data_IF_214354634594
#
_entry.id   IF_214354634594
#
_cell.length_a   1.000
_cell.length_b   1.000
_cell.length_c   1.000
_cell.angle_alpha   90.00
_cell.angle_beta   90.00
_cell.angle_gamma   90.00
#
_symmetry.space_group_name_H-M   'P 1'
#
loop_
_entity.id
_entity.type
_entity.pdbx_description
1 polymer ?
#
# COMPACT_ATOMS: atom_id res chain seq x y z
N UNK A 1 12.58 58.33 2.65
CA UNK A 1 12.60 58.46 1.54
C UNK A 1 12.92 57.65 0.31
N UNK A 2 12.62 56.32 0.96
CA UNK A 2 11.64 55.34 0.29
C UNK A 2 11.90 55.13 -1.22
N UNK A 3 12.65 54.12 -1.95
CA UNK A 3 11.74 53.17 -3.06
C UNK A 3 11.73 51.95 -3.36
N UNK A 4 10.73 50.78 -2.91
CA UNK A 4 10.58 49.88 -2.46
C UNK A 4 10.15 49.49 -3.94
N UNK A 5 10.79 48.31 -4.49
CA UNK A 5 10.44 47.68 -6.38
C UNK A 5 10.33 46.20 -5.63
N UNK A 6 9.07 45.90 -5.91
CA UNK A 6 8.85 44.60 -5.57
C UNK A 6 8.29 44.07 -7.32
N UNK A 7 9.25 43.21 -7.31
CA UNK A 7 8.89 42.60 -8.62
C UNK A 7 8.00 40.94 -8.28
N UNK A 8 6.65 41.35 -8.27
CA UNK A 8 5.63 40.01 -8.57
C UNK A 8 5.54 39.42 -10.03
N UNK A 9 6.05 38.17 -10.16
CA UNK A 9 5.76 37.04 -11.30
C UNK A 9 4.74 36.74 -10.69
N UNK A 10 3.62 36.96 -11.42
CA UNK A 10 2.56 36.10 -11.30
C UNK A 10 3.06 34.67 -12.53
N UNK A 11 2.79 33.70 -12.13
CA UNK A 11 2.93 32.18 -12.64
C UNK A 11 1.44 31.90 -12.85
N UNK A 12 1.08 31.72 -13.96
CA UNK A 12 0.03 30.93 -14.54
C UNK A 12 -0.38 29.59 -13.98
N UNK A 13 -1.55 29.57 -13.21
CA UNK A 13 -1.76 28.14 -12.36
C UNK A 13 -1.74 27.09 -13.91
N UNK A 14 -0.91 26.57 -14.11
CA UNK A 14 -1.34 25.97 -15.39
C UNK A 14 -2.00 24.30 -14.10
N UNK A 15 -3.38 24.01 -14.36
CA UNK A 15 -3.67 22.41 -13.91
C UNK A 15 -2.57 21.70 -14.45
N UNK A 16 -2.27 20.77 -13.58
CA UNK A 16 -1.51 19.70 -13.95
C UNK A 16 -2.48 18.94 -15.16
N UNK A 17 -2.24 19.10 -16.21
CA UNK A 17 -2.58 17.62 -16.90
C UNK A 17 -2.48 16.14 -16.38
N UNK A 18 -3.37 15.13 -15.88
CA UNK A 18 -3.26 14.08 -15.84
C UNK A 18 -2.39 13.64 -16.00
N UNK A 19 -1.06 12.74 -15.82
CA UNK A 19 -0.08 12.52 -16.40
C UNK A 19 -0.55 10.97 -17.55
N UNK A 20 -0.40 10.74 -18.85
CA UNK A 20 -1.41 9.93 -19.46
C UNK A 20 -1.06 8.35 -18.97
N UNK A 21 0.29 8.33 -18.19
CA UNK A 21 0.67 6.71 -17.28
C UNK A 21 -0.61 6.51 -16.76
N UNK A 22 -1.26 7.89 -15.36
CA UNK A 22 -1.81 7.94 -15.10
C UNK A 22 -2.86 6.83 -15.23
N UNK A 23 -3.42 7.82 -16.50
CA UNK A 23 -4.82 7.55 -16.81
C UNK A 23 -4.52 5.87 -16.91
N UNK A 24 -3.62 5.32 -17.51
CA UNK A 24 -3.73 4.02 -17.90
C UNK A 24 -3.51 3.32 -16.84
N UNK A 25 -3.25 3.12 -15.44
CA UNK A 25 -3.25 2.40 -14.70
C UNK A 25 -4.55 2.93 -13.61
N UNK A 26 -4.93 3.91 -13.90
CA UNK A 26 -6.42 3.88 -13.11
C UNK A 26 -8.09 3.22 -13.87
N UNK A 27 -7.57 3.11 -14.98
CA UNK A 27 -8.35 2.39 -16.20
C UNK A 27 -8.87 0.90 -15.55
N UNK A 28 -7.93 -0.01 -14.86
CA UNK A 28 -7.79 -1.48 -14.67
C UNK A 28 -7.91 -1.20 -13.24
N UNK A 29 -8.50 -0.38 -12.65
CA UNK A 29 -8.76 0.06 -11.00
C UNK A 29 -10.17 -0.91 -10.62
N UNK A 30 -10.66 -1.44 -10.05
CA UNK A 30 -11.98 -2.02 -9.11
C UNK A 30 -12.30 -0.76 -9.37
N UNK A 31 -13.90 -1.02 -9.72
CA UNK A 31 -15.10 0.08 -9.49
C UNK A 31 -15.17 1.22 -8.49
N UNK A 32 -14.93 0.52 -7.20
CA UNK A 32 -14.93 1.42 -5.97
C UNK A 32 -14.23 2.24 -6.12
N UNK A 33 -12.66 2.00 -6.13
CA UNK A 33 -11.45 2.26 -6.08
C UNK A 33 -11.41 3.15 -6.88
N UNK A 34 -11.97 3.00 -7.87
CA UNK A 34 -11.46 3.99 -9.19
C UNK A 34 -12.64 5.41 -8.95
N UNK A 35 -13.75 5.42 -8.52
CA UNK A 35 -14.72 6.26 -8.14
C UNK A 35 -14.13 6.88 -6.65
N UNK A 36 -13.56 6.29 -5.98
CA UNK A 36 -13.26 7.14 -4.65
C UNK A 36 -11.97 7.64 -5.23
N UNK A 37 -11.13 7.47 -6.26
CA UNK A 37 -9.90 8.06 -6.59
C UNK A 37 -10.30 8.93 -7.81
N UNK A 38 -11.16 9.44 -8.44
CA UNK A 38 -11.64 9.82 -9.22
C UNK A 38 -11.04 11.57 -8.90
N UNK A 39 -10.16 11.96 -10.09
CA UNK A 39 -10.04 13.14 -9.84
C UNK A 39 -8.30 13.55 -9.42
N UNK A 40 -7.79 12.28 -8.54
CA UNK A 40 -6.89 12.56 -8.56
C UNK A 40 -5.79 12.34 -9.79
N UNK A 41 -4.30 12.85 -8.98
CA UNK A 41 -3.21 12.68 -9.67
C UNK A 41 -2.38 11.44 -9.68
N UNK A 42 -1.69 10.65 -10.28
CA UNK A 42 -1.16 9.56 -9.67
C UNK A 42 -0.23 9.41 -8.20
N UNK A 43 0.37 11.14 -7.96
CA UNK A 43 1.25 11.49 -7.35
C UNK A 43 0.40 11.42 -5.58
N UNK A 44 -1.05 11.57 -5.95
CA UNK A 44 -2.29 11.98 -4.89
C UNK A 44 -2.12 10.33 -4.62
N UNK A 45 -2.88 10.03 -5.73
CA UNK A 45 -2.99 8.52 -5.71
C UNK A 45 -2.03 7.38 -4.29
N UNK A 46 -1.06 7.52 -5.03
CA UNK A 46 -0.08 6.89 -4.80
C UNK A 46 0.01 7.42 -2.93
N UNK A 47 0.12 8.27 -2.81
CA UNK A 47 0.74 8.52 -1.60
C UNK A 47 -0.28 8.52 -0.66
N UNK A 48 -1.98 8.40 -1.28
CA UNK A 48 -2.87 8.22 -0.27
C UNK A 48 -2.92 6.59 -0.28
N UNK A 49 -2.92 5.76 -1.23
CA UNK A 49 -3.34 4.00 -1.47
C UNK A 49 -1.94 3.39 -1.21
N UNK A 50 -0.69 3.77 -1.41
CA UNK A 50 0.56 3.19 -0.74
C UNK A 50 1.47 3.70 0.25
N UNK A 51 1.33 4.57 1.22
CA UNK A 51 1.72 5.52 1.85
C UNK A 51 2.85 4.67 2.31
N UNK A 52 4.09 5.36 2.36
CA UNK A 52 5.50 4.82 2.69
C UNK A 52 5.98 5.59 4.08
N UNK A 53 4.94 5.84 4.38
CA UNK A 53 5.03 6.29 6.05
C UNK A 53 4.03 5.72 6.98
N UNK A 54 4.56 4.96 8.19
CA UNK A 54 3.31 4.63 9.13
C UNK A 54 4.41 3.55 9.89
N UNK A 55 3.37 3.24 10.98
CA UNK A 55 4.31 2.43 11.96
C UNK A 55 5.01 0.99 11.77
N UNK A 56 4.43 0.39 10.71
CA UNK A 56 4.53 -1.07 10.42
C UNK A 56 5.95 -0.86 9.00
N UNK A 57 6.72 -1.26 8.89
CA UNK A 57 7.73 -1.57 8.07
C UNK A 57 8.45 -3.17 7.90
N UNK A 58 7.84 -3.37 6.34
CA UNK A 58 8.56 -4.71 6.23
C UNK A 58 9.99 -5.00 5.81
N UNK A 59 10.82 -4.73 6.95
CA UNK A 59 12.53 -5.57 6.50
C UNK A 59 12.86 -6.71 5.82
N UNK A 60 12.58 -7.99 6.55
CA UNK A 60 12.96 -8.86 5.50
C UNK A 60 11.54 -10.03 5.49
N UNK A 61 11.22 -10.50 4.06
CA UNK A 61 10.88 -12.22 3.91
C UNK A 61 11.11 -13.19 3.43
N UNK A 62 10.80 -14.12 4.43
CA UNK A 62 11.16 -15.56 3.63
C UNK A 62 9.89 -16.31 4.06
N UNK A 63 9.96 -17.80 2.94
CA UNK A 63 9.09 -18.52 2.80
C UNK A 63 9.82 -19.89 3.14
N UNK A 64 9.78 -20.88 3.28
CA UNK A 64 10.30 -22.53 3.39
C UNK A 64 8.68 -23.35 3.26
N UNK A 65 9.35 -24.30 2.40
CA UNK A 65 8.23 -25.05 2.29
C UNK A 65 8.51 -25.85 3.10
N UNK A 66 7.30 -26.63 4.15
CA UNK A 66 7.83 -27.33 5.58
C UNK A 66 6.59 -28.58 4.81
N UNK A 67 5.50 -28.92 3.79
CA UNK A 67 4.74 -29.61 3.37
C UNK A 67 3.90 -29.05 2.06
N UNK A 68 3.00 -30.13 1.42
CA UNK A 68 1.80 -30.31 0.69
C UNK A 68 1.23 -29.02 1.14
N UNK A 69 1.15 -27.89 0.54
CA UNK A 69 0.40 -26.47 0.77
C UNK A 69 0.46 -26.08 1.95
N UNK A 70 1.93 -26.08 2.31
CA UNK A 70 1.76 -25.68 3.67
C UNK A 70 3.42 -24.84 4.08
N UNK A 71 4.02 -23.48 4.15
CA UNK A 71 5.11 -23.17 4.41
C UNK A 71 5.17 -22.28 5.30
N UNK A 72 6.28 -22.39 5.93
CA UNK A 72 6.71 -21.95 6.93
C UNK A 72 7.21 -20.12 6.79
N UNK A 73 6.40 -19.06 7.10
CA UNK A 73 7.11 -17.69 6.20
C UNK A 73 7.91 -16.78 7.79
N UNK A 74 8.93 -16.19 7.29
CA UNK A 74 9.67 -15.20 8.88
C UNK A 74 9.73 -13.91 7.75
N UNK A 75 9.29 -12.95 8.79
CA UNK A 75 9.55 -11.68 8.49
C UNK A 75 10.30 -10.42 9.51
N UNK A 76 10.74 -9.24 9.25
CA UNK A 76 11.31 -8.90 10.26
C UNK A 76 10.20 -7.34 10.30
N UNK A 77 9.47 -6.92 11.31
CA UNK A 77 8.74 -6.13 11.09
C UNK A 77 9.43 -4.99 11.48
N UNK A 78 9.19 -3.80 11.29
CA UNK A 78 9.59 -2.70 12.02
C UNK A 78 8.20 -2.27 12.80
N UNK A 79 7.78 -1.71 13.99
CA UNK A 79 6.55 -1.10 14.38
C UNK A 79 6.94 -0.32 15.45
N UNK A 80 6.87 1.44 15.18
CA UNK A 80 7.07 2.26 15.33
C UNK A 80 8.91 2.09 15.40
N UNK A 81 9.22 2.18 16.59
CA UNK A 81 10.53 2.59 16.90
C UNK A 81 11.21 0.99 17.28
N UNK A 82 10.33 -0.29 17.30
CA UNK A 82 10.84 -1.32 17.66
C UNK A 82 11.23 -2.29 16.02
N UNK A 83 11.97 -3.07 16.22
CA UNK A 83 12.15 -4.13 15.12
C UNK A 83 11.82 -5.43 15.83
N UNK A 84 11.11 -6.23 15.02
CA UNK A 84 10.70 -7.81 15.57
C UNK A 84 10.78 -8.56 14.67
N UNK A 85 11.09 -9.79 15.13
CA UNK A 85 11.48 -10.95 13.72
C UNK A 85 9.88 -11.59 14.17
N UNK A 86 9.16 -11.86 13.57
CA UNK A 86 7.69 -12.72 13.42
C UNK A 86 7.68 -14.48 12.36
N UNK A 87 7.08 -14.87 12.73
CA UNK A 87 7.14 -16.06 11.95
C UNK A 87 5.39 -16.73 11.92
N UNK A 88 5.16 -17.54 10.87
CA UNK A 88 3.70 -17.80 11.04
C UNK A 88 3.55 -19.32 9.69
N UNK A 89 3.20 -20.22 10.41
CA UNK A 89 2.91 -21.34 9.04
C UNK A 89 1.90 -21.40 8.52
N UNK A 90 1.68 -21.04 7.02
CA UNK A 90 0.76 -20.78 6.27
C UNK A 90 0.46 -21.34 4.93
N UNK A 91 -0.53 -21.44 4.20
CA UNK A 91 -0.66 -22.08 3.03
C UNK A 91 -0.41 -20.81 1.85
N UNK A 92 -0.02 -19.65 2.50
CA UNK A 92 0.52 -18.69 1.72
C UNK A 92 0.57 -17.27 1.98
N UNK A 93 1.63 -16.27 1.44
CA UNK A 93 1.63 -15.07 1.99
C UNK A 93 0.76 -14.48 2.90
N UNK A 94 -0.39 -14.21 2.03
CA UNK A 94 -1.47 -13.04 2.95
C UNK A 94 -1.83 -13.82 3.83
N UNK A 95 -2.15 -15.43 4.29
CA UNK A 95 -2.27 -15.79 5.70
C UNK A 95 -1.34 -15.67 6.50
N UNK A 96 0.25 -15.71 6.44
CA UNK A 96 1.29 -15.98 7.15
C UNK A 96 1.43 -13.88 7.27
N UNK A 97 1.12 -13.28 6.30
CA UNK A 97 1.10 -11.82 6.86
C UNK A 97 0.05 -11.19 7.86
N UNK A 98 -0.99 -11.67 7.47
CA UNK A 98 -2.13 -11.49 8.30
C UNK A 98 -2.02 -11.84 9.97
N UNK A 99 -1.79 -13.00 10.19
CA UNK A 99 -1.87 -13.84 11.56
C UNK A 99 -0.08 -12.54 12.37
N UNK A 100 0.85 -12.59 11.12
CA UNK A 100 1.75 -11.72 11.86
C UNK A 100 1.47 -10.20 12.51
N UNK A 101 0.75 -9.71 11.48
CA UNK A 101 -0.11 -8.23 11.90
C UNK A 101 -0.93 -8.24 13.18
N UNK A 102 -1.56 -9.77 13.24
CA UNK A 102 -2.72 -9.94 14.52
C UNK A 102 -2.05 -9.99 15.80
N UNK A 103 -0.72 -10.93 15.55
CA UNK A 103 0.07 -10.71 16.51
C UNK A 103 0.83 -9.68 16.89
N UNK A 104 1.21 -8.94 16.11
CA UNK A 104 1.37 -7.08 16.06
C UNK A 104 0.19 -5.95 16.51
N UNK A 105 -0.90 -6.70 16.58
CA UNK A 105 -1.92 -5.46 17.61
C UNK A 105 -2.78 -5.57 16.05
N UNK A 106 -2.57 -5.52 14.91
CA UNK A 106 -3.40 -5.05 14.22
C UNK A 106 -3.99 -6.14 13.16
N UNK A 107 -5.54 -5.57 13.63
CA UNK A 107 -6.51 -6.95 13.62
C UNK A 107 -6.99 -6.95 11.62
N UNK A 108 -6.50 -6.54 10.89
CA UNK A 108 -6.80 -6.69 9.66
C UNK A 108 -7.32 -7.94 8.89
N UNK A 109 -8.44 -7.02 8.00
CA UNK A 109 -9.42 -8.27 7.49
C UNK A 109 -9.21 -8.28 5.93
N UNK A 110 -9.03 -8.99 4.63
CA UNK A 110 -9.41 -8.54 3.39
C UNK A 110 -10.60 -9.05 2.81
N UNK A 111 -11.11 -7.78 2.57
CA UNK A 111 -12.58 -8.06 1.83
C UNK A 111 -12.63 -7.91 0.44
N UNK A 112 -11.34 -7.59 -0.14
CA UNK A 112 -11.27 -8.10 -1.36
C UNK A 112 -9.85 -7.59 -2.07
N UNK A 113 -9.65 -8.44 -2.98
CA UNK A 113 -7.72 -9.09 -3.50
C UNK A 113 -8.38 -8.54 -5.18
N UNK A 114 -7.26 -7.92 -5.26
CA UNK A 114 -7.09 -7.36 -7.05
C UNK A 114 -5.75 -7.38 -7.33
N UNK A 115 -4.77 -7.99 -7.94
CA UNK A 115 -4.12 -8.16 -8.51
C UNK A 115 -3.19 -8.38 -10.17
N UNK A 116 -2.19 -7.25 -10.25
CA UNK A 116 -2.66 -7.09 -11.90
C UNK A 116 -1.00 -6.49 -12.05
N UNK A 117 -0.49 -7.39 -13.37
CA UNK A 117 0.99 -7.06 -14.26
C UNK A 117 0.77 -5.34 -14.61
N UNK A 118 1.54 -4.40 -14.45
CA UNK A 118 2.07 -3.13 -15.37
C UNK A 118 3.21 -3.13 -15.57
N UNK A 119 3.25 -3.65 -16.53
CA UNK A 119 4.62 -3.65 -17.07
C UNK A 119 5.67 -5.18 -16.50
N UNK A 120 6.63 -5.10 -15.65
CA UNK A 120 7.27 -5.20 -15.40
C UNK A 120 6.99 -5.80 -14.07
N UNK A 121 6.02 -5.06 -13.54
CA UNK A 121 5.94 -5.23 -12.09
C UNK A 121 4.98 -5.55 -11.85
N UNK A 122 4.15 -6.01 -10.38
CA UNK A 122 3.08 -6.32 -9.83
C UNK A 122 2.26 -5.26 -9.64
N UNK A 123 0.90 -5.09 -9.23
CA UNK A 123 0.43 -4.23 -9.05
C UNK A 123 -0.76 -5.00 -8.11
N UNK A 124 -0.87 -4.68 -6.43
CA UNK A 124 -2.03 -5.63 -6.05
C UNK A 124 -2.71 -4.16 -5.11
N UNK A 125 -4.19 -4.16 -5.38
CA UNK A 125 -4.66 -3.59 -4.80
C UNK A 125 -5.88 -4.60 -3.42
N UNK A 126 -5.90 -3.89 -2.53
CA UNK A 126 -6.73 -4.57 -1.19
C UNK A 126 -7.74 -3.32 -0.55
N UNK A 127 -9.09 -4.22 -0.44
CA UNK A 127 -9.92 -3.76 0.27
C UNK A 127 -9.69 -4.25 1.71
N UNK A 128 -9.32 -3.44 3.15
CA UNK A 128 -9.48 -4.34 4.37
C UNK A 128 -10.43 -3.65 5.15
N UNK A 129 -10.74 -4.04 6.19
CA UNK A 129 -11.45 -3.47 7.54
C UNK A 129 -10.36 -3.93 8.56
N UNK A 130 -10.62 -3.22 9.74
CA UNK A 130 -10.28 -2.92 11.07
C UNK A 130 -11.21 -2.67 11.61
N UNK A 131 -12.00 -3.27 13.04
CA UNK A 131 -12.33 -2.56 13.98
C UNK A 131 -13.97 -1.31 13.45
N UNK A 132 -14.30 -1.76 12.38
CA UNK A 132 -15.29 -1.07 11.35
C UNK A 132 -14.74 0.08 10.63
N UNK A 133 -13.54 0.28 10.28
CA UNK A 133 -12.91 1.02 9.64
C UNK A 133 -12.86 0.13 8.33
N UNK A 134 -13.08 0.90 7.03
CA UNK A 134 -12.55 0.31 6.01
C UNK A 134 -12.51 0.59 4.45
N UNK A 135 -11.22 0.09 4.10
CA UNK A 135 -10.39 1.53 3.63
C UNK A 135 -9.80 0.52 2.31
N UNK A 136 -9.29 1.41 0.74
CA UNK A 136 -8.74 0.54 -0.15
C UNK A 136 -6.77 0.62 0.53
N UNK A 137 -6.07 -0.18 0.16
CA UNK A 137 -4.41 -0.05 -0.07
C UNK A 137 -4.23 -0.75 -1.28
N UNK A 138 -2.67 -0.15 -1.70
CA UNK A 138 -2.48 -0.51 -3.01
C UNK A 138 -0.83 -0.94 -2.35
N UNK A 139 -0.18 -1.69 -3.50
CA UNK A 139 1.32 -2.16 -3.28
C UNK A 139 1.83 -2.28 -4.76
N UNK A 140 3.14 -2.05 -4.84
CA UNK A 140 3.65 -2.34 -6.29
C UNK A 140 4.74 -2.94 -5.91
N UNK A 141 5.13 -4.03 -6.57
CA UNK A 141 6.43 -4.98 -6.10
C UNK A 141 7.04 -5.81 -7.43
N UNK A 142 8.28 -6.23 -7.55
CA UNK A 142 9.09 -7.14 -8.57
C UNK A 142 7.85 -8.28 -8.69
N UNK A 143 7.57 -8.37 -7.84
CA UNK A 143 6.82 -9.86 -7.48
C UNK A 143 5.02 -9.98 -6.87
N UNK A 144 4.45 -10.87 -7.20
CA UNK A 144 2.77 -10.71 -7.01
C UNK A 144 2.96 -11.17 -5.54
N UNK A 145 4.47 -11.66 -4.52
CA UNK A 145 4.52 -11.92 -3.28
C UNK A 145 4.59 -10.25 -2.52
N UNK A 146 5.76 -9.61 -3.32
CA UNK A 146 5.93 -8.56 -2.88
C UNK A 146 4.71 -7.18 -2.82
N UNK A 147 4.50 -7.00 -4.33
CA UNK A 147 3.38 -6.74 -4.26
C UNK A 147 1.87 -6.40 -3.11
N UNK A 148 1.13 -7.96 -2.79
CA UNK A 148 1.18 -7.86 -2.02
C UNK A 148 1.42 -7.95 -0.74
N UNK A 149 2.40 -8.08 -0.52
CA UNK A 149 2.79 -7.92 1.47
C UNK A 149 3.40 -6.27 1.35
N UNK A 150 3.55 -5.25 0.29
CA UNK A 150 3.71 -3.93 0.27
C UNK A 150 2.32 -3.70 0.16
N UNK A 151 1.36 -3.82 -0.06
CA UNK A 151 -0.26 -3.51 -0.34
C UNK A 151 -0.82 -4.06 1.32
N UNK A 152 -0.09 -5.09 2.13
CA UNK A 152 -1.10 -5.08 3.45
C UNK A 152 -0.20 -4.58 4.50
N UNK A 153 1.35 -3.68 4.06
CA UNK A 153 1.91 -2.53 5.14
C UNK A 153 1.26 -1.49 5.05
N UNK A 154 0.98 -1.14 3.53
CA UNK A 154 0.11 0.10 3.09
C UNK A 154 -1.56 0.43 3.94
N UNK A 155 -1.65 -0.97 4.18
CA UNK A 155 -3.55 -1.17 4.61
C UNK A 155 -3.21 -0.93 6.37
N UNK A 156 -2.51 -1.57 6.49
CA UNK A 156 -1.85 -1.33 8.57
C UNK A 156 -1.99 -0.28 8.71
N UNK A 157 -0.69 0.67 7.87
CA UNK A 157 -0.55 1.47 8.14
C UNK A 157 -1.69 2.81 8.03
N UNK A 158 -2.17 2.38 6.93
CA UNK A 158 -3.72 3.68 6.89
C UNK A 158 -4.93 3.00 8.39
N UNK A 159 -4.60 1.87 8.23
CA UNK A 159 -6.23 1.43 9.25
C UNK A 159 -5.55 2.15 10.89
N UNK A 160 -4.09 2.09 11.21
CA UNK A 160 -3.69 3.14 12.35
C UNK A 160 -4.31 4.42 12.13
N UNK A 161 -4.09 4.78 11.66
CA UNK A 161 -4.30 6.67 10.92
C UNK A 161 -5.88 6.70 11.24
N UNK A 162 -6.93 5.88 10.67
CA UNK A 162 -8.40 6.29 10.67
C UNK A 162 -8.89 6.56 11.99
#
# INVERSE_FOLDING_TARGET
MSTSTSFASSFPSSTPAADPSAARHLESLPRELRNESAGMTWSAFESTYAPSSGPFRLGSWSETKIGPGMWDFEATLGIGESICKTGASAPGPVAAMTSMLYGAGCAMEILSFHQREIGHRTATFLLCESDGIRLWAMGIGESHTESTLRAMISAANRLRRA
#
